data_IF_903100770954
#
_entry.id   IF_903100770954
#
_cell.length_a   1.000
_cell.length_b   1.000
_cell.length_c   1.000
_cell.angle_alpha   90.00
_cell.angle_beta   90.00
_cell.angle_gamma   90.00
#
_symmetry.space_group_name_H-M   'P 1'
#
loop_
_entity.id
_entity.type
_entity.pdbx_description
1 polymer ?
#
# COMPACT_ATOMS: atom_id res chain seq x y z
N UNK A 1 11.09 18.30 32.92
CA UNK A 1 11.57 17.67 31.57
C UNK A 1 10.24 17.33 30.86
N UNK A 2 9.63 17.80 29.63
CA UNK A 2 8.90 17.50 28.76
C UNK A 2 9.19 16.76 27.65
N UNK A 3 8.17 15.21 27.89
CA UNK A 3 8.64 14.72 26.71
C UNK A 3 7.74 15.46 25.24
N UNK A 4 8.49 15.24 24.36
CA UNK A 4 8.36 15.86 23.42
C UNK A 4 7.68 14.46 23.06
N UNK A 5 6.01 14.56 22.86
CA UNK A 5 5.02 13.95 21.93
C UNK A 5 5.02 13.96 20.70
N UNK A 6 6.38 13.53 19.89
CA UNK A 6 6.19 13.41 17.83
C UNK A 6 5.02 12.38 17.83
N UNK A 7 4.14 13.96 17.98
CA UNK A 7 2.91 12.83 16.86
C UNK A 7 2.98 12.57 15.71
N UNK A 8 3.84 11.10 15.58
CA UNK A 8 3.63 10.31 14.67
C UNK A 8 2.28 9.50 14.26
N UNK A 9 1.63 10.83 13.28
CA UNK A 9 0.27 10.02 12.46
C UNK A 9 0.74 9.10 12.14
N UNK A 10 -0.39 7.85 12.37
CA UNK A 10 -0.37 6.90 12.68
C UNK A 10 -0.58 6.84 10.64
N UNK A 11 0.10 5.87 10.11
CA UNK A 11 0.14 5.52 8.35
C UNK A 11 -1.12 5.36 8.09
N UNK A 12 -1.70 6.30 7.28
CA UNK A 12 -3.16 6.06 6.65
C UNK A 12 -2.82 5.90 4.99
N UNK A 13 -3.63 5.06 4.66
CA UNK A 13 -3.97 4.34 3.23
C UNK A 13 -5.32 5.38 2.77
N UNK A 14 -4.99 5.83 1.64
CA UNK A 14 -5.96 6.57 0.92
C UNK A 14 -6.58 5.97 -0.44
N UNK A 15 -7.83 5.72 -1.11
CA UNK A 15 -7.99 4.36 -2.02
C UNK A 15 -8.96 5.36 -3.01
N UNK A 16 -8.54 5.94 -3.94
CA UNK A 16 -9.12 6.42 -5.27
C UNK A 16 -9.88 5.44 -6.02
N UNK A 17 -10.57 5.28 -6.67
CA UNK A 17 -11.44 4.73 -7.81
C UNK A 17 -11.69 5.55 -9.45
N UNK A 18 -11.30 5.00 -10.32
CA UNK A 18 -11.35 5.78 -11.58
C UNK A 18 -11.28 4.62 -12.55
N UNK A 19 -13.10 4.08 -13.13
CA UNK A 19 -13.71 3.37 -13.62
C UNK A 19 -12.43 1.83 -13.00
N UNK A 20 -12.01 1.09 -14.28
CA UNK A 20 -11.11 -0.41 -13.59
C UNK A 20 -9.90 -0.19 -12.70
N UNK A 21 -9.57 1.20 -11.88
CA UNK A 21 -8.92 0.85 -11.54
C UNK A 21 -8.60 2.43 -10.91
N UNK A 22 -7.53 2.83 -10.20
CA UNK A 22 -6.96 4.32 -9.55
C UNK A 22 -6.07 4.29 -8.61
N UNK A 23 -5.79 4.70 -8.04
CA UNK A 23 -4.02 5.34 -7.24
C UNK A 23 -5.01 4.93 -6.13
N UNK A 24 -3.48 4.72 -4.98
CA UNK A 24 -3.58 4.82 -3.83
C UNK A 24 -2.48 5.86 -3.02
N UNK A 25 -2.67 6.38 -1.96
CA UNK A 25 -1.71 7.12 -1.32
C UNK A 25 -1.51 6.71 0.53
N UNK A 26 -0.52 5.88 0.49
CA UNK A 26 0.13 5.68 1.35
C UNK A 26 0.85 7.03 2.22
N UNK A 27 0.11 7.88 3.46
CA UNK A 27 0.35 9.16 4.02
C UNK A 27 1.15 8.89 5.41
N UNK A 28 2.41 8.82 5.47
CA UNK A 28 2.92 9.00 6.77
C UNK A 28 4.23 10.30 7.19
N UNK A 29 3.97 10.71 7.97
CA UNK A 29 4.79 11.70 8.31
C UNK A 29 5.06 13.09 7.43
N UNK A 30 3.61 13.24 6.52
CA UNK A 30 3.22 14.61 5.64
C UNK A 30 4.35 14.06 4.09
N UNK A 31 4.87 12.93 3.96
CA UNK A 31 5.21 12.11 2.75
C UNK A 31 4.06 11.19 2.02
N UNK A 32 4.15 11.35 1.02
CA UNK A 32 2.87 10.35 0.28
C UNK A 32 4.03 9.62 -0.42
N UNK A 33 3.55 8.10 -0.51
CA UNK A 33 4.07 7.24 -1.77
C UNK A 33 2.78 6.73 -2.17
N UNK A 34 2.61 7.16 -3.64
CA UNK A 34 1.88 7.18 -4.53
C UNK A 34 1.50 4.93 -5.12
N UNK A 35 0.70 4.61 -4.84
CA UNK A 35 0.36 3.14 -5.72
C UNK A 35 -0.70 3.86 -6.92
N UNK A 36 -0.40 2.63 -7.83
CA UNK A 36 -1.95 2.41 -8.85
C UNK A 36 -2.36 1.33 -8.23
N UNK A 37 -3.49 0.99 -9.04
CA UNK A 37 -4.25 -0.35 -8.80
C UNK A 37 -5.13 -0.29 -10.22
N UNK A 38 -5.24 -1.89 -10.42
CA UNK A 38 -5.96 -2.25 -11.39
C UNK A 38 -6.96 -3.78 -11.05
N UNK A 39 -8.35 -3.80 -11.94
CA UNK A 39 -9.20 -5.09 -11.27
C UNK A 39 -7.98 -5.95 -12.59
N UNK A 40 -7.94 -7.15 -11.72
CA UNK A 40 -7.06 -8.25 -12.88
C UNK A 40 -8.30 -9.46 -12.53
N UNK A 41 -7.99 -10.20 -14.24
CA UNK A 41 -8.84 -11.99 -13.58
C UNK A 41 -8.53 -12.58 -12.89
N UNK A 42 -9.05 -13.40 -12.55
CA UNK A 42 -8.65 -14.88 -11.05
C UNK A 42 -7.38 -15.60 -11.85
N UNK A 43 -6.47 -15.47 -10.79
CA UNK A 43 -6.44 -15.57 -8.47
C UNK A 43 -6.77 -14.39 -8.49
N UNK A 44 -6.09 -13.22 -8.91
CA UNK A 44 -5.74 -12.06 -8.37
C UNK A 44 -7.31 -11.15 -8.65
N UNK A 45 -8.10 -10.29 -7.71
CA UNK A 45 -8.93 -9.94 -7.91
C UNK A 45 -8.61 -8.21 -8.04
N UNK A 46 -7.72 -7.64 -7.84
CA UNK A 46 -7.16 -6.76 -8.24
C UNK A 46 -5.37 -6.66 -8.50
N UNK A 47 -4.36 -5.85 -9.05
CA UNK A 47 -3.08 -5.65 -8.47
C UNK A 47 -2.90 -4.60 -8.87
N UNK A 48 -1.62 -4.27 -7.66
CA UNK A 48 -1.50 -2.84 -7.38
C UNK A 48 0.44 -2.66 -7.78
N UNK A 49 0.46 -1.94 -8.04
CA UNK A 49 1.43 -1.13 -8.72
C UNK A 49 2.06 -0.61 -7.82
N UNK A 50 3.42 -0.35 -7.68
CA UNK A 50 4.17 0.53 -6.16
C UNK A 50 5.11 0.88 -6.95
N UNK A 51 6.02 2.07 -6.13
CA UNK A 51 7.14 2.23 -6.75
C UNK A 51 8.50 1.26 -6.35
N UNK A 52 9.58 1.93 -7.20
CA UNK A 52 10.52 0.93 -7.23
C UNK A 52 11.75 0.97 -5.62
N UNK A 53 13.29 0.11 -5.63
CA UNK A 53 13.81 0.42 -4.84
C UNK A 53 14.16 2.15 -4.50
N UNK A 54 14.21 2.41 -5.80
CA UNK A 54 14.83 3.72 -5.29
C UNK A 54 14.23 4.98 -4.65
N UNK A 55 12.96 4.25 -4.55
CA UNK A 55 12.03 5.58 -3.86
C UNK A 55 11.86 5.19 -2.18
N UNK A 56 12.65 4.34 -1.89
CA UNK A 56 12.89 4.04 -0.21
C UNK A 56 14.10 4.36 0.18
N UNK A 57 14.79 4.34 1.66
CA UNK A 57 15.65 4.97 2.20
C UNK A 57 16.44 3.59 2.78
N UNK A 58 15.58 2.40 2.85
CA UNK A 58 15.88 0.92 2.71
C UNK A 58 14.92 0.17 2.28
N UNK A 59 15.27 -1.02 2.20
CA UNK A 59 14.84 -2.14 1.62
C UNK A 59 13.78 -2.86 2.67
N UNK A 60 14.09 -2.87 3.96
CA UNK A 60 13.23 -3.04 5.22
C UNK A 60 11.90 -2.08 5.22
N UNK A 61 12.25 -0.72 4.95
CA UNK A 61 11.47 0.12 5.14
C UNK A 61 9.82 0.18 3.77
N UNK A 62 10.56 -0.23 2.69
CA UNK A 62 9.93 -0.86 1.26
C UNK A 62 8.87 -2.05 1.78
N UNK A 63 9.15 -2.99 2.46
CA UNK A 63 8.63 -3.63 2.76
C UNK A 63 7.51 -3.80 3.74
N UNK A 64 7.87 -3.03 4.74
CA UNK A 64 6.74 -2.38 5.43
C UNK A 64 5.75 -1.65 5.03
N UNK A 65 6.21 -0.16 4.13
CA UNK A 65 5.48 0.33 3.43
C UNK A 65 4.01 -0.41 2.59
N UNK A 66 4.86 -1.67 1.74
CA UNK A 66 4.13 -2.37 0.96
C UNK A 66 2.93 -3.25 1.99
N UNK A 67 3.58 -4.04 2.91
CA UNK A 67 2.23 -4.87 3.71
C UNK A 67 1.44 -3.84 4.32
N UNK A 68 1.77 -2.50 4.38
CA UNK A 68 0.70 -1.64 5.27
C UNK A 68 0.03 -1.84 4.36
N UNK A 69 -0.04 -0.97 2.95
CA UNK A 69 -0.78 -0.59 2.14
C UNK A 69 -1.61 -1.98 1.38
N UNK A 70 -0.87 -3.06 1.32
CA UNK A 70 -1.37 -4.39 1.27
C UNK A 70 -2.47 -4.86 2.43
N UNK A 71 -2.72 -4.59 3.75
CA UNK A 71 -3.59 -5.00 5.05
C UNK A 71 -4.25 -4.05 4.76
N UNK A 72 -4.08 -2.65 4.21
CA UNK A 72 -5.24 -1.76 4.60
C UNK A 72 -5.95 -1.94 3.06
N UNK A 73 -5.40 -2.17 2.41
CA UNK A 73 -6.10 -2.60 0.83
C UNK A 73 -7.02 -3.84 1.26
N UNK A 74 -6.82 -5.13 1.86
CA UNK A 74 -7.99 -6.00 2.02
C UNK A 74 -8.89 -5.71 2.90
N UNK A 75 -8.18 -4.73 4.06
CA UNK A 75 -9.17 -5.14 5.53
C UNK A 75 -10.71 -3.83 4.94
N UNK A 76 -10.24 -2.66 4.15
CA UNK A 76 -10.96 -1.27 3.36
C UNK A 76 -11.52 -2.17 2.06
N UNK A 77 -11.20 -2.77 1.18
CA UNK A 77 -12.19 -3.48 -0.12
C UNK A 77 -11.77 -5.07 -0.34
N UNK A 78 -11.42 -5.98 0.46
CA UNK A 78 -11.61 -7.24 0.31
C UNK A 78 -12.15 -7.72 1.93
N UNK A 79 -12.57 -7.44 2.48
CA UNK A 79 -12.77 -7.90 3.90
C UNK A 79 -12.70 -9.75 3.68
N UNK A 80 -12.15 -10.37 4.21
CA UNK A 80 -11.87 -11.59 4.38
C UNK A 80 -10.84 -11.95 3.44
N UNK A 81 -10.38 -11.43 2.51
CA UNK A 81 -9.42 -11.84 1.81
C UNK A 81 -8.22 -11.60 1.99
N UNK A 82 -7.24 -11.71 0.62
CA UNK A 82 -5.90 -12.28 1.33
C UNK A 82 -5.16 -11.27 0.39
N UNK A 83 -3.40 -11.12 0.57
CA UNK A 83 -2.71 -10.57 -0.40
C UNK A 83 -1.09 -11.28 -0.46
N UNK A 84 -0.66 -10.59 -1.66
CA UNK A 84 0.43 -11.65 -1.79
C UNK A 84 1.35 -10.14 -2.51
N UNK A 85 2.67 -9.93 -1.54
CA UNK A 85 3.38 -8.86 -1.83
C UNK A 85 4.63 -9.61 -2.30
N UNK A 86 5.19 -9.21 -3.98
CA UNK A 86 6.17 -9.33 -4.59
C UNK A 86 6.99 -7.83 -4.85
N UNK A 87 7.63 -7.45 -4.22
CA UNK A 87 8.84 -6.62 -3.97
C UNK A 87 10.07 -6.61 -4.90
N UNK A 88 9.97 -7.45 -5.58
CA UNK A 88 10.48 -7.61 -6.63
C UNK A 88 10.46 -7.09 -8.30
N UNK A 89 8.94 -7.03 -8.33
CA UNK A 89 8.19 -6.73 -9.44
C UNK A 89 7.49 -5.62 -8.94
N UNK A 90 7.48 -5.27 -7.34
CA UNK A 90 7.27 -3.87 -7.11
C UNK A 90 5.35 -3.72 -6.98
N UNK A 91 5.09 -5.02 -6.78
CA UNK A 91 3.45 -5.32 -7.15
C UNK A 91 2.66 -5.81 -5.71
N UNK A 92 1.69 -5.83 -5.17
CA UNK A 92 0.64 -6.31 -4.17
C UNK A 92 0.00 -7.27 -5.47
N UNK A 93 -0.41 -8.14 -5.00
CA UNK A 93 -1.99 -9.40 -5.75
C UNK A 93 -2.99 -9.46 -4.71
N UNK A 94 -3.93 -8.71 -4.96
CA UNK A 94 -4.95 -9.02 -4.08
C UNK A 94 -6.23 -10.26 -4.34
N UNK A 95 -6.46 -11.00 -3.55
CA UNK A 95 -6.79 -12.25 -3.50
C UNK A 95 -8.22 -12.16 -2.70
N UNK A 96 -8.99 -12.81 -2.63
CA UNK A 96 -10.53 -13.60 -2.52
C UNK A 96 -9.96 -14.54 -0.75
#
# INVERSE_FOLDING_TARGET
>A
MNAVCCSGVAPKVEITSEGRGGSIFHVEDGQHTRFDWEFAMPPAIALVFGPGPAAFESAERRAQVYDTVARELVRQKSPGGSFSVDLANSRIDILR
#
